data_IF_056931607272
#
_entry.id   IF_056931607272
#
_cell.length_a   1.000
_cell.length_b   1.000
_cell.length_c   1.000
_cell.angle_alpha   90.00
_cell.angle_beta   90.00
_cell.angle_gamma   90.00
#
_symmetry.space_group_name_H-M   'P 1'
#
loop_
_entity.id
_entity.type
_entity.pdbx_description
1 polymer ?
#
# COMPACT_ATOMS: atom_id res chain seq x y z
N UNK A 1 -17.13 9.37 -14.79
CA UNK A 1 -16.68 9.74 -13.41
C UNK A 1 -15.25 8.90 -12.58
N UNK A 2 -14.33 9.01 -12.32
CA UNK A 2 -13.45 8.39 -11.34
C UNK A 2 -13.92 7.14 -10.68
N UNK A 3 -13.52 6.07 -10.17
CA UNK A 3 -13.83 4.87 -9.68
C UNK A 3 -12.44 4.52 -9.16
N UNK A 4 -12.11 4.95 -8.09
CA UNK A 4 -11.20 3.93 -7.09
C UNK A 4 -11.28 3.46 -5.89
N UNK A 5 -10.34 3.13 -5.33
CA UNK A 5 -10.01 2.11 -3.81
C UNK A 5 -9.46 2.79 -3.03
N UNK A 6 -9.66 3.35 -2.11
CA UNK A 6 -8.56 3.85 -0.82
C UNK A 6 -8.55 3.28 0.27
N UNK A 7 -7.38 2.74 0.76
CA UNK A 7 -7.01 1.67 1.74
C UNK A 7 -5.17 2.34 2.27
N UNK A 8 -5.35 1.67 3.88
CA UNK A 8 -3.97 1.99 4.33
C UNK A 8 -4.14 1.07 5.45
N UNK A 9 -3.49 1.38 6.23
CA UNK A 9 -2.74 0.82 7.64
C UNK A 9 -2.88 -0.32 7.63
N UNK A 10 -2.10 -1.60 6.27
CA UNK A 10 -1.99 -2.45 5.82
C UNK A 10 -1.29 -3.51 6.81
N UNK A 11 -0.59 -3.29 7.44
CA UNK A 11 0.84 -3.45 8.15
C UNK A 11 0.99 -5.12 8.16
N UNK A 12 1.44 -5.27 6.56
CA UNK A 12 1.43 -6.93 6.75
C UNK A 12 2.81 -7.30 7.41
N UNK A 13 2.33 -8.47 8.32
CA UNK A 13 3.71 -8.86 8.84
C UNK A 13 3.76 -8.45 10.22
N UNK A 14 3.11 -7.49 10.70
CA UNK A 14 3.35 -6.69 11.94
C UNK A 14 3.36 -7.65 13.12
N UNK A 15 3.98 -7.55 13.79
CA UNK A 15 3.68 -8.76 15.33
C UNK A 15 2.64 -7.62 16.31
N UNK A 16 1.73 -8.80 16.63
CA UNK A 16 0.91 -8.36 17.88
C UNK A 16 1.76 -8.39 18.58
N UNK A 17 1.79 -7.09 19.36
CA UNK A 17 2.53 -7.32 20.58
C UNK A 17 1.60 -7.66 21.32
N UNK A 18 0.68 -8.08 21.95
CA UNK A 18 -0.11 -9.34 22.36
C UNK A 18 0.12 -10.82 22.53
N UNK A 19 1.14 -10.72 21.98
CA UNK A 19 1.71 -12.60 21.99
C UNK A 19 1.43 -13.40 23.14
N UNK A 20 1.65 -12.63 24.05
CA UNK A 20 1.90 -13.57 25.63
C UNK A 20 0.50 -13.95 25.67
N UNK A 21 -0.70 -13.89 25.17
CA UNK A 21 -2.01 -14.12 25.25
C UNK A 21 -2.66 -14.84 24.06
N UNK A 22 -2.44 -14.78 23.19
CA UNK A 22 -2.92 -15.66 22.14
C UNK A 22 -2.10 -16.80 22.13
N UNK A 23 -3.08 -17.81 22.00
CA UNK A 23 -2.28 -18.92 20.93
C UNK A 23 -1.57 -18.97 19.65
N UNK A 24 -0.60 -20.19 19.39
CA UNK A 24 0.06 -19.49 18.49
C UNK A 24 0.07 -19.77 17.25
N UNK A 25 -1.57 -20.66 17.05
CA UNK A 25 -2.85 -21.06 15.76
C UNK A 25 -3.83 -19.46 15.70
N UNK A 26 -4.14 -19.01 16.78
CA UNK A 26 -4.90 -17.64 16.51
C UNK A 26 -4.13 -16.50 15.68
N UNK A 27 -2.56 -16.37 16.73
CA UNK A 27 -1.51 -15.52 15.76
C UNK A 27 -1.21 -15.90 13.93
N UNK A 28 -1.82 -17.05 13.82
CA UNK A 28 -1.52 -17.30 12.53
C UNK A 28 -2.68 -17.08 11.83
N UNK A 29 -3.64 -17.41 12.30
CA UNK A 29 -4.84 -16.52 11.57
C UNK A 29 -5.11 -15.46 11.51
N UNK A 30 -4.62 -14.36 12.78
CA UNK A 30 -4.81 -12.89 12.41
C UNK A 30 -3.49 -12.42 11.69
N UNK A 31 -2.21 -13.07 11.27
CA UNK A 31 -1.77 -12.92 10.25
C UNK A 31 -1.88 -13.12 9.28
N UNK A 32 -2.76 -14.05 8.49
CA UNK A 32 -3.31 -14.63 7.71
C UNK A 32 -4.28 -13.34 7.07
N UNK A 33 -5.39 -13.11 7.97
CA UNK A 33 -6.35 -12.36 8.01
C UNK A 33 -5.99 -10.58 7.13
N UNK A 34 -4.77 -10.43 7.20
CA UNK A 34 -4.35 -9.28 6.90
C UNK A 34 -3.98 -9.27 5.47
N UNK A 35 -3.64 -10.74 4.71
CA UNK A 35 -3.40 -10.98 3.43
C UNK A 35 -4.17 -11.27 2.51
N UNK A 36 -5.27 -11.91 3.28
CA UNK A 36 -6.71 -11.87 2.72
C UNK A 36 -7.53 -10.78 2.72
N UNK A 37 -7.19 -9.65 3.21
CA UNK A 37 -8.35 -8.57 3.36
C UNK A 37 -7.86 -7.66 2.38
N UNK A 38 -6.45 -7.66 2.08
CA UNK A 38 -5.91 -6.85 1.02
C UNK A 38 -5.90 -7.75 -0.79
N UNK A 39 -6.03 -8.93 -0.59
CA UNK A 39 -6.24 -9.78 -1.80
C UNK A 39 -8.13 -9.59 -2.10
N UNK A 40 -8.92 -9.78 -1.38
CA UNK A 40 -10.05 -9.13 -1.47
C UNK A 40 -10.24 -7.94 -1.93
N UNK A 41 -9.55 -6.69 -1.19
CA UNK A 41 -9.32 -5.47 -1.34
C UNK A 41 -9.10 -5.28 -3.26
N UNK A 42 -7.70 -6.40 -3.94
CA UNK A 42 -8.06 -6.42 -5.10
C UNK A 42 -8.95 -7.05 -6.04
N UNK A 43 -9.28 -8.41 -5.63
CA UNK A 43 -10.46 -8.69 -6.15
C UNK A 43 -12.08 -7.90 -6.37
N UNK A 44 -12.35 -7.22 -5.68
CA UNK A 44 -13.01 -6.15 -5.73
C UNK A 44 -12.55 -5.10 -6.66
N UNK A 45 -11.25 -4.40 -6.73
CA UNK A 45 -10.96 -3.35 -7.77
C UNK A 45 -10.82 -3.47 -9.10
N UNK A 46 -10.65 -5.41 -9.32
CA UNK A 46 -10.67 -6.12 -10.63
C UNK A 46 -12.19 -6.25 -10.60
N UNK A 47 -12.87 -6.48 -10.08
CA UNK A 47 -14.50 -7.05 -10.18
C UNK A 47 -15.35 -5.92 -10.56
N UNK A 48 -15.18 -4.32 -9.95
CA UNK A 48 -15.59 -3.29 -9.66
C UNK A 48 -14.63 -2.42 -11.15
N UNK A 49 -13.42 -3.11 -11.73
CA UNK A 49 -13.02 -2.09 -12.70
C UNK A 49 -12.32 -1.01 -12.79
N UNK A 50 -12.09 -0.36 -11.02
CA UNK A 50 -11.75 0.68 -11.17
C UNK A 50 -10.68 0.93 -11.75
N UNK A 51 -10.22 2.75 -12.00
CA UNK A 51 -9.05 3.39 -12.48
C UNK A 51 -7.82 3.33 -12.06
N UNK A 52 -7.73 3.48 -10.51
CA UNK A 52 -6.85 3.33 -9.70
C UNK A 52 -7.21 2.77 -8.19
N UNK A 53 -6.36 2.46 -7.17
CA UNK A 53 -6.09 2.18 -5.97
C UNK A 53 -4.83 3.40 -5.11
N UNK A 54 -5.30 3.58 -4.07
CA UNK A 54 -4.45 4.56 -3.33
C UNK A 54 -4.17 4.06 -2.54
N UNK A 55 -2.81 4.17 -1.27
CA UNK A 55 -2.76 3.35 -0.23
C UNK A 55 -1.71 4.21 0.56
N UNK A 56 -2.03 4.25 1.36
CA UNK A 56 -1.94 5.88 2.08
C UNK A 56 -1.75 5.29 3.57
N UNK A 57 -0.18 5.13 3.56
CA UNK A 57 0.65 4.79 4.66
C UNK A 57 0.50 3.39 5.37
N UNK A 58 1.65 3.06 5.87
CA UNK A 58 1.93 1.64 6.43
C UNK A 58 1.49 0.65 6.49
N UNK A 59 2.23 0.16 4.86
CA UNK A 59 2.09 -0.82 4.23
C UNK A 59 2.46 -2.25 4.58
N UNK A 60 4.13 -2.13 5.67
CA UNK A 60 4.20 -2.64 6.77
C UNK A 60 4.47 -2.27 7.81
N UNK A 61 5.06 -2.99 8.54
CA UNK A 61 5.84 -2.60 9.78
C UNK A 61 7.38 -2.51 9.59
N UNK A 62 7.64 -1.66 9.61
CA UNK A 62 9.34 -1.92 8.99
C UNK A 62 10.04 -2.80 9.82
N UNK A 63 10.01 -3.08 11.59
CA UNK A 63 11.00 -3.48 11.77
C UNK A 63 10.41 -5.33 11.59
N UNK A 64 9.62 -5.50 10.96
CA UNK A 64 8.95 -6.93 10.97
C UNK A 64 8.77 -7.16 8.96
N UNK A 65 9.05 -6.19 8.09
CA UNK A 65 8.86 -6.46 6.69
C UNK A 65 9.49 -8.25 6.14
N UNK A 66 8.86 -8.79 5.51
CA UNK A 66 9.57 -9.91 4.70
C UNK A 66 9.49 -10.19 4.05
N UNK A 67 10.42 -10.98 3.42
CA UNK A 67 10.46 -11.06 2.10
C UNK A 67 9.16 -11.90 1.40
N UNK A 68 8.20 -12.13 2.57
CA UNK A 68 6.74 -13.10 2.10
C UNK A 68 5.89 -11.93 1.81
N UNK A 69 6.10 -10.50 2.44
CA UNK A 69 5.11 -9.39 1.84
C UNK A 69 5.22 -8.83 0.83
N UNK A 70 6.15 -8.80 0.86
CA UNK A 70 6.54 -8.07 -0.37
C UNK A 70 6.61 -9.16 -1.81
N UNK A 71 6.68 -10.19 -2.04
CA UNK A 71 6.29 -11.13 -2.71
C UNK A 71 4.64 -11.32 -3.52
N UNK A 72 4.05 -11.17 -2.10
CA UNK A 72 2.55 -11.23 -1.86
C UNK A 72 2.23 -10.00 -2.47
N UNK A 73 2.93 -8.79 -2.13
CA UNK A 73 2.41 -7.46 -2.75
C UNK A 73 2.56 -7.50 -4.36
N UNK A 74 3.59 -7.90 -4.84
CA UNK A 74 4.08 -7.89 -6.22
C UNK A 74 3.23 -8.72 -6.89
N UNK A 75 2.74 -10.30 -6.39
CA UNK A 75 1.67 -10.82 -7.15
C UNK A 75 0.20 -10.00 -7.34
N UNK A 76 0.39 -9.41 -6.00
CA UNK A 76 -1.33 -8.61 -6.18
C UNK A 76 -1.12 -7.45 -7.06
N UNK A 77 -0.15 -6.44 -7.14
CA UNK A 77 0.13 -5.47 -8.15
C UNK A 77 0.18 -5.84 -9.49
N UNK A 78 0.86 -6.98 -9.99
CA UNK A 78 0.98 -7.53 -10.88
C UNK A 78 0.15 -8.21 -11.70
N UNK A 79 -1.24 -8.60 -10.85
CA UNK A 79 -2.53 -8.74 -11.33
C UNK A 79 -3.70 -7.43 -11.66
N UNK A 80 -3.19 -6.33 -10.68
CA UNK A 80 -3.72 -5.29 -11.06
C UNK A 80 -3.46 -4.83 -12.65
N UNK A 81 -2.02 -4.28 -12.81
CA UNK A 81 -1.21 -4.33 -13.88
C UNK A 81 -1.99 -5.28 -15.22
N UNK A 82 -2.09 -6.09 -15.03
CA UNK A 82 -2.85 -6.96 -16.31
C UNK A 82 -4.05 -6.16 -16.65
N UNK A 83 -4.96 -5.58 -15.57
CA UNK A 83 -5.82 -4.79 -16.32
C UNK A 83 -6.17 -3.36 -15.97
N UNK A 84 -4.83 -2.90 -15.89
CA UNK A 84 -4.29 -1.51 -16.33
C UNK A 84 -4.70 -1.01 -14.87
N UNK A 85 -5.30 -1.43 -13.98
CA UNK A 85 -5.01 -0.70 -12.61
C UNK A 85 -3.80 0.10 -12.19
N UNK A 86 -3.93 1.18 -11.89
CA UNK A 86 -2.66 1.95 -11.11
C UNK A 86 -2.98 2.09 -9.48
N UNK A 87 -1.51 1.77 -9.22
CA UNK A 87 -1.29 1.54 -7.67
C UNK A 87 -0.46 3.19 -7.35
N UNK A 88 -1.07 4.20 -6.38
CA UNK A 88 -0.73 4.88 -5.53
C UNK A 88 -0.38 4.81 -4.36
N UNK A 89 1.07 4.70 -3.80
CA UNK A 89 1.71 4.54 -2.29
C UNK A 89 2.42 5.89 -1.97
N UNK A 90 2.10 6.09 -0.55
CA UNK A 90 2.53 6.92 0.06
C UNK A 90 2.89 5.82 1.47
N UNK A 91 4.28 5.86 1.94
CA UNK A 91 4.71 5.33 3.20
C UNK A 91 4.52 6.45 4.24
N UNK A 92 4.36 5.24 5.63
CA UNK A 92 3.37 6.02 6.77
C UNK A 92 4.81 6.52 7.75
N UNK A 93 4.66 6.81 8.74
CA UNK A 93 6.11 6.46 10.12
C UNK A 93 6.05 5.34 10.48
N UNK A 94 5.70 4.05 9.81
CA UNK A 94 5.94 2.92 10.57
C UNK A 94 6.63 2.02 9.30
N UNK A 95 6.48 2.55 8.53
CA UNK A 95 7.56 1.54 6.41
C UNK A 95 7.86 3.24 6.23
N UNK A 96 8.89 4.06 6.60
CA UNK A 96 9.18 5.40 6.23
C UNK A 96 10.03 5.06 4.92
N UNK A 97 10.60 5.66 4.05
CA UNK A 97 11.35 5.49 3.01
C UNK A 97 12.90 5.33 3.04
N UNK A 98 13.05 5.39 4.22
CA UNK A 98 14.76 5.57 4.99
C UNK A 98 14.62 3.93 5.63
N UNK A 99 13.78 2.85 5.49
CA UNK A 99 14.08 1.56 5.70
C UNK A 99 14.04 0.90 4.34
N UNK A 100 15.04 0.00 4.60
CA UNK A 100 15.78 -0.74 3.82
C UNK A 100 15.01 -1.60 2.18
N UNK A 101 14.32 -0.35 1.71
CA UNK A 101 13.00 -1.22 0.89
C UNK A 101 14.13 -1.34 -0.35
N UNK A 102 14.42 -2.31 -1.21
CA UNK A 102 14.76 -2.47 -2.54
C UNK A 102 14.02 -3.02 -3.24
N UNK A 103 12.15 -3.46 -2.83
CA UNK A 103 11.22 -3.67 -4.05
C UNK A 103 11.27 -3.11 -4.98
N UNK A 104 11.75 -3.81 -6.31
CA UNK A 104 11.06 -3.34 -7.16
C UNK A 104 9.64 -3.91 -7.49
N UNK A 105 8.40 -2.61 -7.42
CA UNK A 105 7.09 -2.39 -7.88
C UNK A 105 6.84 -2.91 -9.66
N UNK A 106 6.03 -3.44 -9.68
CA UNK A 106 5.48 -3.34 -11.24
C UNK A 106 5.29 -1.74 -11.83
N UNK A 107 5.02 -1.48 -12.96
CA UNK A 107 5.46 -0.22 -13.43
C UNK A 107 4.32 0.41 -13.21
N UNK A 108 3.19 -0.24 -13.01
CA UNK A 108 1.51 0.53 -12.71
C UNK A 108 1.48 1.09 -11.05
N UNK A 109 2.52 0.65 -10.29
CA UNK A 109 3.23 1.37 -8.94
C UNK A 109 3.56 2.69 -8.79
N UNK A 110 3.29 3.59 -8.46
CA UNK A 110 4.13 4.94 -8.44
C UNK A 110 4.23 5.15 -6.62
N UNK A 111 5.23 5.58 -6.23
CA UNK A 111 5.55 5.43 -4.69
C UNK A 111 5.85 7.26 -4.65
N UNK A 112 4.99 7.77 -3.84
CA UNK A 112 5.37 9.02 -3.30
C UNK A 112 6.91 9.42 -2.34
N UNK A 113 7.65 10.13 -3.14
CA UNK A 113 8.85 10.55 -2.63
C UNK A 113 8.64 11.23 -1.00
N UNK A 114 9.72 12.03 -0.52
CA UNK A 114 9.50 12.65 0.77
C UNK A 114 9.12 14.36 0.18
N UNK A 115 9.01 14.66 -0.72
CA UNK A 115 8.82 15.79 -1.14
C UNK A 115 7.09 15.95 -1.57
N UNK A 116 6.54 16.39 -1.44
CA UNK A 116 5.00 16.85 -1.88
C UNK A 116 4.92 16.84 -3.76
N UNK A 117 4.18 15.67 -4.18
CA UNK A 117 4.37 15.28 -5.36
C UNK A 117 3.09 15.18 -6.21
N UNK A 118 3.00 15.39 -7.99
CA UNK A 118 1.69 14.85 -7.77
C UNK A 118 1.68 14.09 -9.44
N UNK A 119 0.69 13.28 -9.19
CA UNK A 119 0.90 11.87 -10.60
C UNK A 119 -0.56 12.60 -11.02
N UNK A 120 -0.43 12.35 -12.13
CA UNK A 120 -1.72 12.00 -12.99
C UNK A 120 -2.01 10.68 -13.76
N UNK A 121 -3.16 10.64 -12.76
CA UNK A 121 -4.35 9.16 -13.40
C UNK A 121 -5.30 9.63 -14.56
N UNK A 122 -4.85 8.49 -15.58
CA UNK A 122 -5.79 8.77 -16.76
C UNK A 122 -7.14 7.61 -16.01
N UNK A 123 -8.17 8.14 -16.11
CA UNK A 123 -9.42 7.15 -16.16
C UNK A 123 -9.52 6.31 -16.99
N UNK A 124 -10.47 5.44 -17.32
CA UNK A 124 -10.94 4.40 -18.19
C UNK A 124 -11.83 5.40 -18.61
N UNK A 125 -12.79 6.17 -18.53
CA UNK A 125 -13.25 6.99 -19.37
C UNK A 125 -12.69 8.06 -20.06
N UNK A 126 -11.30 8.30 -19.79
CA UNK A 126 -10.30 9.26 -20.60
C UNK A 126 -10.59 10.56 -19.66
N UNK A 127 -10.75 10.56 -18.69
CA UNK A 127 -10.90 11.54 -17.19
C UNK A 127 -9.46 12.18 -16.53
N UNK A 128 -9.31 12.93 -16.57
CA UNK A 128 -7.69 13.48 -16.00
C UNK A 128 -7.72 13.88 -14.19
N UNK A 129 -7.04 12.75 -13.37
CA UNK A 129 -7.16 12.97 -12.34
C UNK A 129 -5.41 13.44 -11.13
N UNK A 130 -5.44 14.26 -11.20
CA UNK A 130 -4.91 14.64 -10.03
C UNK A 130 -4.32 14.02 -8.90
N UNK A 131 -3.36 13.39 -8.60
CA UNK A 131 -3.25 12.60 -6.96
C UNK A 131 -1.68 13.05 -6.64
N UNK A 132 -2.26 14.28 -5.14
CA UNK A 132 -0.85 14.95 -4.98
C UNK A 132 -1.02 13.55 -3.26
N UNK A 133 0.67 13.61 -3.34
CA UNK A 133 0.83 13.04 -2.19
C UNK A 133 2.57 13.34 -1.81
N UNK A 134 2.92 12.54 -0.46
CA UNK A 134 4.18 12.38 0.09
C UNK A 134 4.32 11.68 0.97
N UNK A 135 5.44 11.33 1.16
CA UNK A 135 5.75 9.68 1.95
C UNK A 135 6.53 10.30 3.13
N UNK A 136 6.50 9.75 4.28
CA UNK A 136 7.71 9.86 6.00
C UNK A 136 8.76 9.33 5.20
N UNK A 137 9.56 10.28 5.47
CA UNK A 137 11.37 9.82 5.34
C UNK A 137 11.82 8.93 6.44
N UNK A 138 11.30 9.84 7.55
CA UNK A 138 11.44 8.87 8.99
C UNK A 138 10.28 8.42 9.72
N UNK A 139 10.66 8.33 11.01
CA UNK A 139 9.37 7.65 11.78
C UNK A 139 8.71 9.17 12.25
N UNK A 140 9.72 9.89 12.22
CA UNK A 140 8.37 11.56 12.08
C UNK A 140 8.53 12.54 11.31
N UNK A 141 7.59 13.15 11.43
CA UNK A 141 8.05 14.71 10.26
C UNK A 141 6.73 15.32 11.43
N UNK A 142 7.82 16.75 11.78
CA UNK A 142 7.66 17.66 12.03
C UNK A 142 7.54 18.88 11.35
N UNK A 143 7.52 19.32 10.00
CA UNK A 143 7.63 19.81 8.87
C UNK A 143 5.97 19.84 8.46
N UNK A 144 5.44 20.90 8.57
CA UNK A 144 3.52 21.15 7.64
C UNK A 144 4.20 20.95 6.39
N UNK A 145 3.90 19.97 5.25
CA UNK A 145 3.80 19.95 4.24
C UNK A 145 2.65 20.53 3.18
N UNK A 146 1.56 20.45 3.53
CA UNK A 146 0.30 21.37 3.58
C UNK A 146 0.33 22.85 3.59
N UNK A 147 0.25 23.45 2.73
CA UNK A 147 0.13 24.89 3.05
C UNK A 147 -0.91 25.09 1.51
#
# INVERSE_FOLDING_TARGET
MAKFIHCADLHLDSPFKSKSYLSPNIFEDVQKSAYESFKNIVDLALKQEVDFIIIAGDLFDSENRTLRAEVFLNEQFERLRKEQIFVYICHGNHDPLTSKITSQWPNNVSVFSNQVETYQAITKSGETIYIHGFSYQNDASYENKIR
#
